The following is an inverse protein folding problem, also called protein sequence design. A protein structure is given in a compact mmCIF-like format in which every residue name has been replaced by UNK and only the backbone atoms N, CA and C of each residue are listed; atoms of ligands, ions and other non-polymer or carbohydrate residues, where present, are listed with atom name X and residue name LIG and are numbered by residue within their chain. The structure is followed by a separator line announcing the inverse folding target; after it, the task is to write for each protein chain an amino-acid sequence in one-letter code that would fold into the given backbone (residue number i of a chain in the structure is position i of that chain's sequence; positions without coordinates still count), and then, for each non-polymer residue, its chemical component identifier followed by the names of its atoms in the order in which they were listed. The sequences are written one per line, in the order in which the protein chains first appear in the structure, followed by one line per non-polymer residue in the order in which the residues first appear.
data_IF_062119831309
#
_entry.id   IF_062119831309
#
_cell.length_a   1.000
_cell.length_b   1.000
_cell.length_c   1.000
_cell.angle_alpha   90.00
_cell.angle_beta   90.00
_cell.angle_gamma   90.00
#
_symmetry.space_group_name_H-M   'P 1'
#
loop_
_entity.id
_entity.type
_entity.pdbx_description
1 polymer ?
#
# COMPACT_ATOMS: atom_id res chain seq x y z
N UNK A 1 -38.47 31.41 -23.23
CA UNK A 1 -37.74 31.00 -22.13
C UNK A 1 -38.15 29.75 -21.36
N UNK A 2 -38.03 27.94 -21.63
CA UNK A 2 -38.64 27.25 -21.28
C UNK A 2 -37.59 26.65 -20.17
N UNK A 3 -37.83 26.68 -18.90
CA UNK A 3 -37.97 26.15 -17.72
C UNK A 3 -37.47 24.96 -17.61
N UNK A 4 -36.32 24.30 -17.50
CA UNK A 4 -35.85 22.67 -17.45
C UNK A 4 -36.26 22.44 -16.05
N UNK A 5 -37.60 22.01 -15.81
CA UNK A 5 -38.35 21.04 -14.79
C UNK A 5 -36.89 20.25 -14.58
N UNK A 6 -36.47 20.50 -13.36
CA UNK A 6 -35.84 19.24 -12.46
C UNK A 6 -36.71 18.28 -12.01
N UNK A 7 -36.35 16.81 -12.57
CA UNK A 7 -37.49 15.65 -12.74
C UNK A 7 -37.28 14.96 -11.43
N UNK A 8 -37.86 15.47 -9.90
CA UNK A 8 -37.90 14.82 -8.76
C UNK A 8 -38.07 13.50 -8.95
N UNK A 9 -36.85 12.77 -9.25
CA UNK A 9 -36.96 11.37 -8.98
C UNK A 9 -36.60 11.02 -7.68
N UNK A 10 -38.23 10.16 -7.12
CA UNK A 10 -37.79 9.41 -5.69
C UNK A 10 -36.37 8.77 -5.40
N UNK A 11 -35.52 8.62 -4.49
CA UNK A 11 -34.62 7.93 -4.18
C UNK A 11 -34.96 6.56 -4.25
N UNK A 12 -34.01 5.95 -5.42
CA UNK A 12 -34.43 4.06 -5.77
C UNK A 12 -33.05 3.84 -4.64
N UNK A 13 -33.57 2.64 -3.87
CA UNK A 13 -32.88 1.66 -3.23
C UNK A 13 -32.26 1.04 -3.99
N UNK A 14 -30.70 1.66 -3.61
CA UNK A 14 -29.68 0.56 -4.02
C UNK A 14 -29.66 -1.20 -4.26
N UNK A 15 -29.63 -1.61 -5.66
CA UNK A 15 -29.72 -2.61 -6.33
C UNK A 15 -28.63 -3.66 -6.00
N UNK A 16 -28.50 -5.02 -5.64
CA UNK A 16 -27.60 -5.77 -5.57
C UNK A 16 -27.90 -6.74 -4.28
N UNK A 17 -26.74 -7.55 -4.06
CA UNK A 17 -27.16 -8.51 -2.69
C UNK A 17 -25.67 -9.08 -2.39
N UNK A 18 -25.45 -8.80 -1.23
CA UNK A 18 -23.68 -9.42 -0.61
C UNK A 18 -24.13 -11.36 -0.38
N UNK A 19 -25.18 -12.20 -0.87
CA UNK A 19 -25.63 -13.34 -0.77
C UNK A 19 -25.30 -13.60 1.04
N UNK A 20 -24.82 -15.16 0.85
CA UNK A 20 -25.36 -15.88 2.33
C UNK A 20 -23.65 -15.20 3.01
N UNK A 21 -23.57 -15.24 4.15
CA UNK A 21 -22.50 -15.40 4.76
C UNK A 21 -21.46 -16.28 4.48
N UNK A 22 -20.09 -15.40 4.44
CA UNK A 22 -18.79 -16.00 3.88
C UNK A 22 -18.74 -16.65 2.13
N UNK A 23 -20.21 -17.62 2.25
CA UNK A 23 -20.26 -18.15 1.04
C UNK A 23 -20.16 -16.92 -0.43
N UNK A 24 -20.74 -16.03 -0.22
CA UNK A 24 -21.16 -14.85 -1.35
C UNK A 24 -19.55 -14.30 -1.48
N UNK A 25 -19.36 -13.30 -0.36
CA UNK A 25 -17.82 -12.89 -0.53
C UNK A 25 -16.89 -14.44 -1.26
N UNK A 26 -16.87 -15.22 -1.03
CA UNK A 26 -15.66 -15.69 -1.64
C UNK A 26 -16.14 -16.68 -2.87
N UNK A 27 -17.56 -16.92 -3.24
CA UNK A 27 -17.96 -16.48 -4.86
C UNK A 27 -17.34 -15.16 -5.50
N UNK A 28 -17.89 -14.60 -5.10
CA UNK A 28 -17.42 -12.92 -5.54
C UNK A 28 -16.07 -12.75 -5.95
N UNK A 29 -15.48 -13.58 -5.18
CA UNK A 29 -14.17 -13.21 -4.97
C UNK A 29 -13.63 -13.93 -6.16
N UNK A 30 -13.89 -15.28 -6.14
CA UNK A 30 -13.57 -16.25 -7.87
C UNK A 30 -13.96 -15.62 -8.78
N UNK A 31 -15.12 -15.16 -9.06
CA UNK A 31 -15.41 -14.35 -10.08
C UNK A 31 -14.55 -13.01 -10.42
N UNK A 32 -14.22 -12.37 -9.05
CA UNK A 32 -13.47 -11.24 -9.60
C UNK A 32 -11.59 -11.53 -10.31
N UNK A 33 -11.19 -12.62 -9.28
CA UNK A 33 -9.90 -13.27 -10.13
C UNK A 33 -9.75 -13.74 -11.15
N UNK A 34 -10.74 -14.89 -10.95
CA UNK A 34 -10.84 -16.19 -12.12
C UNK A 34 -12.10 -16.37 -13.11
N UNK A 35 -13.17 -16.27 -12.09
CA UNK A 35 -14.32 -16.97 -13.44
C UNK A 35 -14.62 -16.14 -14.71
N UNK A 36 -14.65 -14.46 -13.94
CA UNK A 36 -14.70 -13.26 -14.53
C UNK A 36 -13.61 -12.54 -15.13
N UNK A 37 -13.11 -11.87 -14.28
CA UNK A 37 -11.82 -11.36 -14.62
C UNK A 37 -12.68 -9.86 -13.61
N UNK A 38 -11.77 -9.04 -13.57
CA UNK A 38 -12.39 -7.54 -12.98
C UNK A 38 -13.06 -6.74 -13.09
N UNK A 39 -12.98 -6.36 -14.68
CA UNK A 39 -13.84 -5.41 -15.65
C UNK A 39 -15.13 -6.24 -15.87
N UNK A 40 -15.43 -7.26 -16.04
CA UNK A 40 -16.41 -8.00 -16.14
C UNK A 40 -17.00 -8.55 -14.94
N UNK A 41 -16.08 -8.48 -14.02
CA UNK A 41 -17.11 -8.47 -12.46
C UNK A 41 -17.88 -7.66 -12.58
N UNK A 42 -17.58 -6.39 -12.26
CA UNK A 42 -18.32 -5.03 -12.80
C UNK A 42 -19.41 -4.35 -13.68
N UNK A 43 -18.99 -4.92 -15.01
CA UNK A 43 -19.61 -4.64 -16.14
C UNK A 43 -20.65 -5.71 -16.16
N UNK A 44 -21.14 -6.92 -15.25
CA UNK A 44 -22.02 -8.08 -15.54
C UNK A 44 -23.00 -7.29 -14.33
N UNK A 45 -22.64 -6.75 -13.66
CA UNK A 45 -23.48 -6.96 -12.45
C UNK A 45 -23.80 -5.05 -12.53
N UNK A 46 -23.27 -4.28 -13.64
CA UNK A 46 -24.40 -3.37 -14.24
C UNK A 46 -25.37 -3.62 -14.90
N UNK A 47 -24.68 -4.41 -15.67
CA UNK A 47 -25.78 -4.90 -16.63
C UNK A 47 -26.90 -5.80 -16.07
N UNK A 48 -27.01 -6.71 -14.98
CA UNK A 48 -27.74 -7.30 -14.28
C UNK A 48 -28.99 -6.58 -13.72
N UNK A 49 -28.40 -5.39 -12.71
CA UNK A 49 -29.12 -4.28 -12.38
C UNK A 49 -29.45 -3.54 -12.89
N UNK A 50 -29.00 -3.06 -13.96
CA UNK A 50 -29.37 -2.08 -14.43
C UNK A 50 -29.02 -0.32 -14.35
N UNK A 51 -27.80 -0.49 -13.38
CA UNK A 51 -27.56 0.47 -12.56
C UNK A 51 -25.75 0.20 -12.15
N UNK A 52 -25.49 2.03 -12.18
CA UNK A 52 -23.78 2.21 -11.74
C UNK A 52 -23.69 2.37 -10.50
N UNK A 53 -24.71 1.90 -9.62
CA UNK A 53 -24.31 1.89 -8.23
C UNK A 53 -25.11 0.72 -7.48
N UNK A 54 -24.13 -0.22 -6.82
CA UNK A 54 -24.97 -1.42 -6.79
C UNK A 54 -23.81 -2.00 -5.58
N UNK A 55 -24.86 -2.57 -4.73
CA UNK A 55 -24.12 -3.69 -3.91
C UNK A 55 -23.65 -4.77 -4.54
N UNK A 56 -21.73 -5.33 -4.11
CA UNK A 56 -21.60 -6.35 -3.85
C UNK A 56 -20.29 -6.86 -3.14
N UNK A 57 -20.14 -7.82 -3.05
CA UNK A 57 -18.77 -7.91 -1.85
C UNK A 57 -17.29 -7.93 -2.84
N UNK A 58 -16.46 -7.43 -2.56
CA UNK A 58 -15.03 -7.27 -2.78
C UNK A 58 -13.38 -7.97 -2.46
N UNK A 59 -13.07 -8.49 -3.03
CA UNK A 59 -11.44 -9.04 -2.05
C UNK A 59 -11.12 -7.81 -1.08
N UNK A 60 -10.42 -8.62 -0.28
CA UNK A 60 -10.24 -10.04 0.02
C UNK A 60 -10.63 -11.18 0.96
N UNK A 61 -11.95 -10.52 1.21
CA UNK A 61 -12.99 -11.15 2.03
C UNK A 61 -12.74 -12.55 1.96
N UNK A 62 -13.11 -13.40 2.98
CA UNK A 62 -13.66 -12.96 4.11
C UNK A 62 -12.48 -12.79 4.76
N UNK A 63 -11.64 -13.77 5.65
CA UNK A 63 -10.93 -13.31 6.48
C UNK A 63 -9.95 -12.61 6.54
N UNK A 64 -9.60 -12.06 5.69
CA UNK A 64 -8.47 -11.04 5.75
C UNK A 64 -9.34 -9.72 5.34
N UNK A 65 -10.49 -9.38 5.21
CA UNK A 65 -11.57 -7.94 4.99
C UNK A 65 -11.66 -7.62 6.41
N UNK A 66 -12.21 -6.56 6.88
CA UNK A 66 -12.91 -6.31 7.57
C UNK A 66 -14.34 -6.37 7.86
N UNK A 67 -14.63 -5.98 6.57
CA UNK A 67 -16.18 -6.46 5.81
C UNK A 67 -16.03 -6.39 4.46
N UNK A 68 -16.21 -7.34 3.70
CA UNK A 68 -16.03 -7.48 1.76
C UNK A 68 -17.65 -6.85 1.35
N UNK A 69 -18.39 -6.26 2.29
CA UNK A 69 -19.75 -5.70 1.51
C UNK A 69 -19.62 -4.40 1.25
N UNK A 70 -19.35 -3.60 -0.10
CA UNK A 70 -19.49 -2.48 -0.37
C UNK A 70 -20.73 -1.83 -1.35
N UNK A 71 -20.73 -0.37 -1.86
CA UNK A 71 -21.29 -0.23 -3.01
C UNK A 71 -20.76 0.59 -4.03
N UNK A 72 -20.42 -0.52 -4.61
CA UNK A 72 -19.94 0.45 -6.02
C UNK A 72 -20.64 1.45 -6.85
N UNK A 73 -19.67 2.24 -6.98
CA UNK A 73 -20.18 3.87 -7.67
C UNK A 73 -19.04 3.38 -8.95
N UNK A 74 -20.06 3.25 -10.21
CA UNK A 74 -19.42 3.04 -11.10
C UNK A 74 -19.73 3.71 -13.01
N UNK A 75 -19.64 5.09 -11.95
CA UNK A 75 -20.53 6.29 -13.27
C UNK A 75 -19.48 7.24 -12.71
N UNK A 76 -19.39 8.63 -13.68
CA UNK A 76 -18.25 9.23 -13.57
C UNK A 76 -19.15 10.74 -12.64
N UNK A 77 -20.35 10.46 -12.88
CA UNK A 77 -21.56 11.79 -11.74
C UNK A 77 -21.66 11.39 -10.77
N UNK A 78 -21.47 10.10 -9.97
CA UNK A 78 -21.50 9.51 -8.32
C UNK A 78 -20.29 9.32 -7.96
N UNK A 79 -19.24 8.64 -8.30
CA UNK A 79 -17.42 8.51 -7.80
C UNK A 79 -17.16 10.05 -7.72
N UNK A 80 -17.25 11.00 -7.97
CA UNK A 80 -16.64 12.19 -7.06
C UNK A 80 -17.10 12.59 -5.32
N UNK A 81 -18.17 11.70 -4.88
CA UNK A 81 -18.22 11.87 -3.67
C UNK A 81 -17.21 11.14 -2.77
N UNK A 82 -16.70 9.91 -3.33
CA UNK A 82 -15.25 9.56 -2.53
C UNK A 82 -14.33 10.78 -2.73
N UNK A 83 -13.91 11.96 -3.18
CA UNK A 83 -13.24 12.73 -2.85
C UNK A 83 -13.39 13.84 -1.49
N UNK A 84 -14.76 13.57 -1.48
CA UNK A 84 -15.29 14.89 -0.43
C UNK A 84 -15.66 13.94 0.59
N UNK A 85 -14.22 14.33 2.24
CA UNK A 85 -13.88 14.18 2.76
C UNK A 85 -14.78 14.63 4.55
N UNK A 86 -16.16 15.40 3.69
CA UNK A 86 -16.96 15.64 4.70
C UNK A 86 -17.64 14.62 4.56
N UNK A 87 -17.99 13.61 3.44
CA UNK A 87 -18.99 12.48 3.83
C UNK A 87 -18.62 11.23 3.47
N UNK A 88 -17.00 11.45 3.28
CA UNK A 88 -16.36 9.78 3.04
C UNK A 88 -15.01 10.17 4.21
N UNK A 89 -15.05 9.03 5.74
CA UNK A 89 -14.30 8.96 6.24
C UNK A 89 -13.04 8.03 5.05
N UNK A 90 -11.71 8.35 5.18
CA UNK A 90 -10.27 7.66 4.61
C UNK A 90 -9.45 7.10 5.43
N UNK A 91 -10.06 6.85 6.47
CA UNK A 91 -9.48 5.81 7.70
C UNK A 91 -9.07 3.81 7.03
N UNK A 92 -7.89 3.94 6.88
CA UNK A 92 -7.36 2.39 7.10
C UNK A 92 -8.04 1.61 5.76
N UNK A 93 -7.79 2.09 4.81
CA UNK A 93 -8.75 1.84 3.98
C UNK A 93 -8.48 2.11 2.26
N UNK A 94 -6.79 2.75 2.47
CA UNK A 94 -5.96 2.47 1.30
C UNK A 94 -6.24 1.35 0.61
N UNK A 95 -6.13 0.10 1.11
CA UNK A 95 -5.71 -1.17 0.29
C UNK A 95 -7.92 -1.77 0.23
N UNK A 96 -8.84 -0.78 0.21
CA UNK A 96 -9.72 -1.33 0.85
C UNK A 96 -10.24 -1.70 1.61
N UNK A 97 -10.82 -3.04 1.78
CA UNK A 97 -11.66 -3.39 2.91
C UNK A 97 -10.33 -4.24 3.97
N UNK A 98 -9.38 -4.03 3.73
CA UNK A 98 -8.69 -4.67 4.23
C UNK A 98 -7.32 -3.66 4.21
N UNK A 99 -6.30 -3.81 5.44
CA UNK A 99 -5.15 -2.59 5.99
C UNK A 99 -4.34 -3.83 5.98
N UNK A 100 -2.48 -3.71 5.84
CA UNK A 100 -2.03 -4.59 5.93
C UNK A 100 -1.51 -4.20 7.58
N UNK A 101 -0.41 -5.22 7.86
CA UNK A 101 -0.22 -5.15 9.32
C UNK A 101 0.67 -3.82 9.43
N UNK A 102 0.73 -3.64 10.52
CA UNK A 102 1.56 -2.65 10.68
C UNK A 102 3.01 -3.23 11.28
N UNK A 103 3.30 -4.10 11.63
CA UNK A 103 4.37 -4.94 11.80
C UNK A 103 5.00 -4.64 9.98
N UNK A 104 4.78 -4.29 9.23
CA UNK A 104 4.74 -4.11 7.74
C UNK A 104 5.25 -2.51 7.56
N UNK A 105 4.99 -1.76 8.08
CA UNK A 105 5.19 -0.57 7.88
C UNK A 105 5.76 0.25 9.71
N UNK A 106 6.68 -0.31 10.39
CA UNK A 106 7.12 0.41 11.37
C UNK A 106 6.25 -0.15 12.97
N UNK A 107 5.20 -0.70 13.23
CA UNK A 107 4.21 -0.41 13.93
C UNK A 107 3.32 0.97 13.95
N UNK A 108 3.95 1.84 12.99
CA UNK A 108 2.79 2.78 12.33
C UNK A 108 1.96 2.36 11.54
N UNK A 109 0.82 3.72 11.22
CA UNK A 109 -0.06 3.94 10.32
C UNK A 109 0.26 5.03 9.21
N UNK A 110 1.03 4.48 8.14
CA UNK A 110 1.24 4.98 7.24
C UNK A 110 1.00 6.17 6.48
N UNK A 111 1.14 7.62 6.46
CA UNK A 111 0.14 8.60 5.51
C UNK A 111 -0.86 8.26 4.95
N UNK A 112 -1.16 7.00 3.87
CA UNK A 112 -2.02 6.69 3.16
C UNK A 112 -2.89 5.85 3.96
N UNK A 113 -3.06 5.62 5.48
CA UNK A 113 -3.99 5.35 5.95
C UNK A 113 -4.61 5.88 6.97
N UNK A 114 -3.61 7.47 6.80
CA UNK A 114 -4.24 8.56 8.00
C UNK A 114 -5.69 9.25 7.64
N UNK A 115 -6.93 9.33 8.20
CA UNK A 115 -7.80 10.06 7.82
C UNK A 115 -6.99 11.68 7.99
N UNK A 116 -7.79 12.11 6.71
CA UNK A 116 -7.52 13.81 7.30
C UNK A 116 -7.61 14.76 8.21
N UNK A 117 -8.54 14.34 9.30
CA UNK A 117 -8.86 14.77 10.67
C UNK A 117 -8.24 13.94 11.77
N UNK A 118 -6.94 13.25 11.27
CA UNK A 118 -5.55 12.96 12.03
C UNK A 118 -4.81 14.07 12.12
N UNK A 119 -4.54 14.66 13.07
CA UNK A 119 -3.31 15.68 12.73
C UNK A 119 -1.88 15.07 11.99
N UNK A 120 -1.45 13.68 12.43
CA UNK A 120 -0.30 12.86 12.13
C UNK A 120 -0.63 13.36 10.95
N UNK A 121 -2.02 13.32 10.23
CA UNK A 121 -1.81 13.30 8.65
C UNK A 121 -1.48 14.79 7.92
N UNK A 122 -1.55 15.69 8.44
CA UNK A 122 -1.44 16.47 7.77
C UNK A 122 0.10 16.86 8.14
N UNK A 123 0.81 16.74 9.59
CA UNK A 123 2.44 16.92 9.39
C UNK A 123 3.13 16.48 8.51
N UNK A 124 2.44 15.15 8.40
CA UNK A 124 3.26 13.61 7.33
C UNK A 124 2.93 14.23 5.75
N UNK A 125 2.28 14.55 5.39
CA UNK A 125 1.81 15.75 4.38
C UNK A 125 2.95 16.64 3.98
N UNK A 126 2.74 17.02 5.38
CA UNK A 126 3.51 18.52 4.91
C UNK A 126 4.96 18.23 4.53
N UNK A 127 5.69 17.43 5.36
CA UNK A 127 6.79 16.32 5.04
C UNK A 127 6.75 16.06 3.84
N UNK A 128 6.11 15.53 2.96
CA UNK A 128 6.43 15.05 1.79
C UNK A 128 6.16 16.13 0.85
N UNK A 129 5.52 16.98 0.64
CA UNK A 129 5.23 18.36 -0.03
C UNK A 129 6.26 19.49 0.01
N UNK A 130 7.23 18.64 1.60
CA UNK A 130 8.52 19.91 1.92
C UNK A 130 9.77 18.91 0.93
N UNK A 131 9.36 17.71 1.30
CA UNK A 131 11.07 17.31 0.21
C UNK A 131 10.53 17.12 -1.10
N UNK A 132 9.32 16.84 -1.85
CA UNK A 132 9.19 17.35 -3.14
C UNK A 132 9.53 18.46 -3.78
N UNK A 133 9.55 19.67 -2.84
CA UNK A 133 10.03 21.29 -2.89
C UNK A 133 11.43 21.30 -3.16
N UNK A 134 12.03 20.40 -2.32
CA UNK A 134 13.31 20.73 -1.96
C UNK A 134 14.22 20.01 -3.47
N UNK A 135 13.59 18.80 -4.14
CA UNK A 135 14.43 18.35 -5.07
C UNK A 135 13.53 18.30 -6.34
N UNK A 136 13.24 19.79 -6.56
CA UNK A 136 12.80 20.65 -7.64
C UNK A 136 13.77 20.38 -8.87
N UNK A 137 15.07 21.24 -8.49
CA UNK A 137 16.10 21.88 -9.01
C UNK A 137 16.75 20.44 -9.63
N UNK A 138 16.53 19.24 -9.16
CA UNK A 138 17.11 17.66 -9.22
C UNK A 138 17.06 16.83 -9.91
N UNK A 139 15.47 16.84 -10.03
CA UNK A 139 14.43 16.06 -10.34
C UNK A 139 14.76 15.68 -12.20
N UNK A 140 14.98 17.20 -13.23
CA UNK A 140 14.79 17.06 -14.29
C UNK A 140 16.08 16.77 -14.93
N UNK A 141 17.45 17.35 -14.41
CA UNK A 141 18.85 16.48 -14.32
C UNK A 141 18.73 14.81 -14.24
N UNK A 142 18.26 14.47 -13.28
CA UNK A 142 18.71 13.09 -12.42
C UNK A 142 17.85 12.24 -13.55
N UNK A 143 16.37 12.67 -14.44
CA UNK A 143 15.68 11.91 -14.93
C UNK A 143 16.55 11.78 -16.59
N UNK A 144 17.18 13.14 -16.98
CA UNK A 144 17.83 13.13 -18.15
C UNK A 144 18.77 11.57 -18.45
N UNK A 145 19.94 12.10 -17.10
CA UNK A 145 21.30 11.30 -16.75
C UNK A 145 20.64 10.12 -16.58
N UNK A 146 19.80 9.43 -15.65
CA UNK A 146 19.33 7.97 -15.80
C UNK A 146 18.55 7.05 -16.82
N UNK A 147 17.75 7.73 -17.63
CA UNK A 147 16.36 7.70 -18.65
C UNK A 147 17.15 7.34 -19.96
N UNK A 148 18.65 8.73 -19.95
CA UNK A 148 19.41 8.22 -21.29
C UNK A 148 20.26 6.95 -21.22
N UNK A 149 21.37 6.72 -19.78
CA UNK A 149 21.66 5.58 -19.79
C UNK A 149 21.05 3.87 -19.99
N UNK A 150 19.50 4.37 -19.25
CA UNK A 150 18.59 3.30 -19.82
C UNK A 150 18.12 3.07 -21.54
N UNK A 151 17.86 3.85 -22.02
CA UNK A 151 17.79 3.93 -23.30
C UNK A 151 19.52 3.21 -24.09
N UNK A 152 20.66 3.96 -24.06
CA UNK A 152 21.91 3.17 -24.24
C UNK A 152 22.01 1.82 -23.91
N UNK A 153 21.77 1.09 -22.90
CA UNK A 153 21.32 -0.25 -22.55
C UNK A 153 20.23 -1.01 -23.25
N UNK A 154 19.32 -0.41 -23.62
CA UNK A 154 18.16 -0.57 -24.53
C UNK A 154 18.79 -1.10 -25.93
N UNK A 155 18.76 0.06 -26.80
CA UNK A 155 20.14 -0.11 -27.80
C UNK A 155 21.14 -0.82 -27.90
N UNK A 156 21.85 -0.86 -26.44
CA UNK A 156 22.78 -1.96 -27.31
C UNK A 156 22.49 -3.62 -26.74
N UNK A 157 21.45 -3.85 -25.86
CA UNK A 157 20.39 -5.31 -26.14
C UNK A 157 19.71 -5.55 -27.39
N UNK A 158 19.19 -4.65 -28.00
CA UNK A 158 18.80 -4.69 -29.19
C UNK A 158 19.45 -5.25 -30.42
N UNK A 159 20.71 -4.38 -30.43
CA UNK A 159 21.63 -4.35 -31.38
C UNK A 159 22.55 -5.81 -31.26
N UNK A 160 22.57 -6.55 -30.10
CA UNK A 160 23.10 -7.64 -29.76
C UNK A 160 22.31 -8.92 -29.84
N UNK A 161 21.29 -8.75 -29.40
CA UNK A 161 20.09 -9.71 -29.09
C UNK A 161 18.68 -9.51 -29.45
N UNK A 162 18.99 -8.74 -30.47
CA UNK A 162 17.29 -8.48 -31.31
C UNK A 162 15.84 -8.25 -30.18
N UNK A 163 16.21 -8.08 -29.14
CA UNK A 163 14.96 -7.98 -28.31
C UNK A 163 15.67 -7.03 -26.60
N UNK A 164 15.01 -6.37 -26.08
CA UNK A 164 15.56 -5.79 -24.94
C UNK A 164 14.12 -5.93 -24.03
N UNK A 165 14.64 -6.44 -22.46
CA UNK A 165 13.83 -6.14 -21.37
C UNK A 165 13.58 -4.97 -21.04
N UNK A 166 12.52 -3.79 -21.21
CA UNK A 166 12.56 -2.32 -21.10
C UNK A 166 11.73 -2.63 -19.71
N UNK A 167 11.08 -3.62 -19.43
CA UNK A 167 10.12 -3.35 -18.31
C UNK A 167 11.39 -3.90 -16.72
N UNK A 168 12.52 -4.67 -17.21
CA UNK A 168 13.77 -5.11 -16.24
C UNK A 168 14.41 -3.86 -16.25
N UNK A 169 14.65 -3.00 -17.24
CA UNK A 169 15.37 -1.94 -17.17
C UNK A 169 14.70 -0.93 -16.94
N UNK A 170 13.58 -0.26 -16.81
CA UNK A 170 13.13 0.46 -16.52
C UNK A 170 12.88 0.51 -14.94
N UNK A 171 12.89 -0.28 -14.16
CA UNK A 171 12.32 -0.48 -12.71
C UNK A 171 13.76 -0.28 -12.25
N UNK A 172 14.80 -1.06 -12.34
CA UNK A 172 16.07 -0.64 -11.53
C UNK A 172 16.55 1.10 -11.48
N UNK A 173 16.49 1.36 -13.27
CA UNK A 173 16.28 2.55 -13.63
C UNK A 173 15.59 3.90 -12.87
N UNK A 174 14.19 3.32 -12.71
CA UNK A 174 13.40 4.26 -11.58
C UNK A 174 13.51 4.09 -10.16
N UNK A 175 14.24 2.87 -9.71
CA UNK A 175 14.67 3.01 -8.47
C UNK A 175 15.73 4.00 -8.19
N UNK A 176 16.59 3.58 -9.27
CA UNK A 176 17.83 4.83 -8.84
C UNK A 176 17.42 6.21 -9.06
N UNK A 177 16.67 6.44 -9.79
CA UNK A 177 16.22 7.94 -10.62
C UNK A 177 15.33 7.88 -9.20
N UNK A 178 14.51 7.99 -8.54
CA UNK A 178 13.71 7.99 -7.28
C UNK A 178 14.71 8.40 -6.25
N UNK A 179 15.32 7.53 -5.55
CA UNK A 179 16.81 7.74 -4.87
C UNK A 179 17.21 8.85 -4.82
N UNK A 180 18.14 8.96 -5.87
CA UNK A 180 18.86 10.07 -6.56
C UNK A 180 18.21 11.18 -6.56
N UNK A 181 17.17 11.47 -7.25
CA UNK A 181 16.23 12.75 -7.67
C UNK A 181 16.06 13.36 -6.02
N UNK A 182 15.32 12.00 -4.86
CA UNK A 182 14.56 12.76 -3.77
C UNK A 182 15.54 12.65 -2.55
N UNK A 183 16.98 12.13 -2.45
CA UNK A 183 17.57 12.01 -1.54
C UNK A 183 19.17 12.05 -1.95
N UNK A 184 19.43 12.45 -3.32
CA UNK A 184 20.84 12.67 -3.79
C UNK A 184 21.73 11.14 -3.56
N UNK A 185 21.47 10.13 -3.50
CA UNK A 185 21.86 8.87 -3.00
C UNK A 185 21.28 8.07 -3.70
N UNK A 186 22.02 7.38 -5.23
CA UNK A 186 21.54 6.09 -5.67
C UNK A 186 21.52 4.98 -4.84
N UNK A 187 20.29 4.06 -4.53
CA UNK A 187 19.86 2.56 -3.31
C UNK A 187 20.74 2.17 -4.52
N UNK A 188 21.23 1.90 -5.70
CA UNK A 188 22.22 0.88 -6.19
C UNK A 188 23.67 0.72 -5.65
N UNK A 189 24.09 2.53 -5.46
CA UNK A 189 25.25 3.10 -4.91
C UNK A 189 25.42 2.56 -3.38
N UNK A 190 24.50 2.45 -2.38
CA UNK A 190 24.58 1.60 -1.37
C UNK A 190 25.05 0.34 -1.20
N UNK A 191 25.71 -0.10 0.31
CA UNK A 191 25.86 -1.49 0.22
C UNK A 191 24.72 -2.66 0.67
N UNK A 192 23.82 -1.91 1.17
CA UNK A 192 22.67 -2.75 1.60
C UNK A 192 21.86 -3.33 0.40
N UNK A 193 21.62 -1.98 -0.65
CA UNK A 193 21.00 -2.37 -1.56
C UNK A 193 21.31 -2.50 -3.17
N UNK A 194 22.53 -2.02 -3.11
CA UNK A 194 23.05 -2.43 -4.31
C UNK A 194 23.33 -3.54 -5.11
N UNK A 195 24.31 -4.00 -6.25
CA UNK A 195 23.66 -5.18 -7.04
C UNK A 195 22.17 -5.79 -7.35
N UNK A 196 21.44 -4.57 -7.38
CA UNK A 196 20.38 -5.25 -8.45
C UNK A 196 19.60 -5.78 -7.42
N UNK A 197 20.08 -5.59 -6.04
CA UNK A 197 18.80 -6.28 -5.20
C UNK A 197 17.76 -5.73 -4.71
N UNK A 198 17.89 -4.42 -4.32
CA UNK A 198 17.27 -2.99 -3.67
C UNK A 198 16.00 -3.11 -4.16
N UNK A 199 15.90 -3.46 -5.71
CA UNK A 199 14.30 -2.80 -6.21
C UNK A 199 13.86 -4.82 -5.57
N UNK A 200 14.32 -5.47 -5.73
CA UNK A 200 13.83 -6.69 -5.37
C UNK A 200 13.21 -6.99 -4.18
N UNK A 201 13.92 -6.19 -2.93
CA UNK A 201 13.65 -6.27 -1.68
C UNK A 201 12.28 -5.67 -1.23
N UNK A 202 12.28 -4.19 -2.24
CA UNK A 202 10.86 -3.32 -2.32
C UNK A 202 10.04 -4.23 -2.80
N UNK A 203 10.38 -4.93 -3.83
CA UNK A 203 9.23 -5.54 -4.64
C UNK A 203 8.29 -6.99 -3.48
N UNK A 204 9.22 -7.58 -2.94
CA UNK A 204 8.90 -8.38 -2.10
C UNK A 204 8.05 -7.51 -0.99
N UNK A 205 8.55 -6.87 -0.53
CA UNK A 205 8.01 -6.35 0.43
C UNK A 205 6.26 -5.36 0.34
N UNK A 206 6.32 -4.97 -0.94
CA UNK A 206 5.38 -4.37 -1.80
C UNK A 206 4.57 -5.88 -1.87
N UNK A 207 4.80 -6.84 -2.21
CA UNK A 207 3.99 -8.38 -2.29
C UNK A 207 3.48 -8.22 -1.08
N UNK A 208 4.42 -8.52 0.54
CA UNK A 208 4.04 -8.93 1.04
C UNK A 208 2.21 -8.38 2.25
N UNK A 209 2.41 -7.22 1.49
CA UNK A 209 1.40 -5.44 1.93
C UNK A 209 0.15 -6.56 0.74
N UNK A 210 0.30 -6.66 -0.99
CA UNK A 210 -0.10 -6.29 -1.41
C UNK A 210 -1.11 -8.00 -1.90
N UNK A 211 -0.27 -9.11 -1.14
CA UNK A 211 -0.53 -10.48 -1.74
C UNK A 211 -2.16 -10.81 -1.62
N UNK A 212 -3.31 -10.28 -0.73
CA UNK A 212 -4.14 -10.18 -0.90
C UNK A 212 -5.30 -9.87 -2.08
N UNK A 213 -4.73 -9.25 -2.91
CA UNK A 213 -5.19 -7.85 -3.52
C UNK A 213 -4.61 -8.52 -5.08
N UNK A 214 -3.87 -8.86 -5.31
CA UNK A 214 -2.99 -9.58 -6.25
C UNK A 214 -2.79 -10.99 -6.79
N UNK A 215 -2.62 -10.82 -8.33
CA UNK A 215 -3.21 -12.38 -8.62
C UNK A 215 -1.37 -12.41 -9.46
N UNK A 216 -0.88 -13.42 -9.42
CA UNK A 216 0.45 -13.92 -9.63
C UNK A 216 0.75 -14.91 -10.36
N UNK A 217 -0.44 -14.73 -11.50
CA UNK A 217 -0.62 -15.90 -12.74
C UNK A 217 -0.84 -17.81 -12.15
N UNK A 218 -0.40 -18.11 -10.49
CA UNK A 218 -0.88 -19.22 -10.01
C UNK A 218 -2.29 -19.85 -10.31
N UNK A 219 -2.14 -21.10 -10.32
CA UNK A 219 -3.96 -21.68 -10.40
C UNK A 219 -4.31 -21.95 -9.03
N UNK A 220 -5.31 -21.21 -9.21
CA UNK A 220 -6.61 -20.65 -7.87
C UNK A 220 -6.46 -22.08 -6.94
N UNK A 221 -6.38 -22.94 -7.03
CA UNK A 221 -6.27 -24.23 -5.56
C UNK A 221 -5.08 -23.45 -5.24
N UNK A 222 -4.05 -23.18 -5.86
CA UNK A 222 -2.53 -22.79 -4.87
C UNK A 222 -2.75 -21.15 -4.33
N UNK A 223 -3.16 -20.24 -5.43
CA UNK A 223 -3.10 -18.73 -5.06
C UNK A 223 -4.31 -18.53 -3.73
N UNK A 224 -5.33 -19.14 -4.03
CA UNK A 224 -6.26 -18.77 -2.59
C UNK A 224 -6.06 -19.03 -1.27
N UNK A 225 -5.46 -20.45 -1.35
CA UNK A 225 -5.31 -20.66 0.40
C UNK A 225 -3.81 -19.69 0.37
N UNK A 226 -3.02 -19.62 -0.10
CA UNK A 226 -1.26 -18.87 0.28
C UNK A 226 -1.69 -17.27 -0.05
N UNK A 227 -2.60 -16.47 -1.36
CA UNK A 227 -2.78 -15.16 -0.94
C UNK A 227 -3.68 -14.64 -0.29
N UNK A 228 -4.92 -15.29 -1.01
CA UNK A 228 -6.21 -14.60 -1.23
C UNK A 228 -6.90 -15.23 0.35
N UNK A 229 -6.41 -16.34 1.23
CA UNK A 229 -6.73 -16.57 2.62
C UNK A 229 -6.16 -16.39 3.85
N UNK A 230 -4.88 -16.30 4.17
CA UNK A 230 -4.43 -15.32 5.66
C UNK A 230 -3.32 -14.85 4.97
N UNK A 231 -2.85 -14.03 5.79
CA UNK A 231 -1.88 -13.50 6.08
C UNK A 231 -0.61 -13.31 5.70
N UNK A 232 0.46 -13.55 5.13
CA UNK A 232 1.90 -13.85 4.90
C UNK A 232 2.53 -13.39 6.27
N UNK A 233 3.52 -14.37 6.96
CA UNK A 233 4.17 -14.13 8.27
C UNK A 233 5.38 -12.49 7.98
N UNK A 234 5.30 -11.57 8.46
CA UNK A 234 6.02 -10.43 8.37
C UNK A 234 6.96 -10.58 8.74
N UNK A 235 7.79 -11.51 9.54
CA UNK A 235 9.18 -11.96 9.87
C UNK A 235 9.88 -12.43 8.37
N UNK A 236 9.70 -12.96 7.85
CA UNK A 236 10.06 -13.41 6.24
C UNK A 236 10.63 -12.07 5.26
N UNK A 237 10.26 -11.29 5.40
CA UNK A 237 10.37 -9.50 4.92
C UNK A 237 11.13 -8.51 5.75
N UNK A 238 11.08 -9.40 6.97
CA UNK A 238 11.93 -8.39 8.30
C UNK A 238 13.38 -7.77 7.66
N UNK A 239 13.97 -8.44 6.94
CA UNK A 239 15.49 -8.15 6.29
C UNK A 239 15.49 -7.41 5.56
N UNK A 240 14.77 -7.88 4.37
CA UNK A 240 14.95 -7.20 3.22
C UNK A 240 14.24 -5.44 3.32
N UNK A 241 13.19 -5.43 3.95
CA UNK A 241 12.70 -4.31 4.71
C UNK A 241 13.61 -3.45 5.42
N UNK A 242 14.92 -4.23 6.79
CA UNK A 242 15.79 -3.37 7.47
C UNK A 242 16.81 -3.22 6.13
N UNK A 243 17.14 -3.54 5.28
CA UNK A 243 17.96 -2.85 4.12
C UNK A 243 17.17 -1.51 3.67
N UNK A 244 16.37 -1.72 3.31
CA UNK A 244 15.40 -0.68 2.87
C UNK A 244 15.40 0.87 3.94
N UNK A 245 15.27 0.28 5.46
CA UNK A 245 15.16 1.19 6.30
C UNK A 245 16.90 1.74 6.90
N UNK A 246 17.53 1.14 6.40
CA UNK A 246 18.93 1.48 6.50
C UNK A 246 19.96 2.38 5.54
N UNK A 247 19.16 2.31 4.04
CA UNK A 247 19.03 3.30 3.66
C UNK A 247 18.60 4.71 3.48
N UNK A 248 16.89 4.79 3.94
CA UNK A 248 16.35 5.85 4.46
C UNK A 248 16.88 6.56 5.22
N UNK A 249 17.28 6.01 6.27
CA UNK A 249 17.90 6.15 7.39
C UNK A 249 19.06 7.74 7.33
N UNK A 250 19.47 7.11 6.71
CA UNK A 250 20.94 7.80 5.86
C UNK A 250 21.13 8.72 4.85
N UNK A 251 20.43 8.64 3.70
CA UNK A 251 20.04 9.24 2.81
C UNK A 251 18.93 10.34 2.71
N UNK A 252 17.85 10.43 3.52
CA UNK A 252 16.83 11.05 3.76
C UNK A 252 17.16 11.76 4.97
N UNK A 253 18.85 12.33 5.10
CA UNK A 253 18.81 13.27 6.19
C UNK A 253 18.00 14.53 6.54
N UNK A 254 18.17 14.88 5.52
CA UNK A 254 17.62 16.50 5.56
C UNK A 254 15.79 16.55 5.33
N UNK A 255 15.40 15.65 5.10
CA UNK A 255 13.97 15.14 5.15
C UNK A 255 14.15 14.95 6.94
N UNK A 256 14.73 14.47 7.48
CA UNK A 256 14.66 13.82 8.60
C UNK A 256 14.65 14.55 9.71
N UNK A 257 15.29 15.79 9.04
CA UNK A 257 15.49 17.12 10.02
C UNK A 257 14.46 17.87 9.75
N UNK A 258 13.61 18.16 8.77
CA UNK A 258 12.21 18.80 8.66
C UNK A 258 11.31 18.10 9.38
N UNK A 259 11.42 16.76 9.60
CA UNK A 259 10.44 16.09 10.36
C UNK A 259 10.51 16.12 11.90
N UNK A 260 11.76 16.50 12.30
CA UNK A 260 12.08 16.63 13.50
C UNK A 260 11.13 17.94 14.06
N UNK A 261 11.68 19.32 12.78
CA UNK A 261 11.11 20.80 12.94
C UNK A 261 9.10 20.53 13.01
N UNK A 262 8.82 19.25 12.67
CA UNK A 262 6.77 19.39 12.42
C UNK A 262 6.88 18.51 13.93
N UNK A 263 7.31 18.21 14.76
CA UNK A 263 6.89 17.18 15.59
C UNK A 263 6.94 15.63 15.21
N UNK A 264 7.30 15.33 14.29
CA UNK A 264 7.85 13.76 13.76
C UNK A 264 9.07 13.21 14.28
N UNK A 265 9.12 12.25 14.98
CA UNK A 265 10.43 11.48 15.68
C UNK A 265 11.32 11.36 14.22
N UNK A 266 12.25 10.88 14.36
CA UNK A 266 12.73 10.32 12.62
C UNK A 266 13.11 9.26 12.85
N UNK A 267 13.01 8.40 13.96
CA UNK A 267 12.19 7.11 13.55
C UNK A 267 10.87 6.87 13.21
N UNK A 268 9.67 7.39 14.23
CA UNK A 268 8.38 7.49 13.54
C UNK A 268 8.26 7.82 11.75
N UNK A 269 9.34 8.61 11.60
CA UNK A 269 8.93 8.93 10.02
C UNK A 269 9.85 7.81 8.94
N UNK A 270 11.10 7.69 9.39
CA UNK A 270 11.59 6.56 8.63
C UNK A 270 11.28 5.05 8.82
N UNK A 271 9.99 5.02 9.85
CA UNK A 271 9.28 3.40 10.60
C UNK A 271 8.29 3.37 10.08
N UNK A 272 7.42 4.80 10.06
CA UNK A 272 6.42 5.16 9.18
C UNK A 272 6.62 4.89 7.48
N UNK A 273 7.61 4.58 7.51
CA UNK A 273 8.01 4.13 5.81
C UNK A 273 8.72 2.80 5.85
N UNK A 274 9.31 2.25 6.91
CA UNK A 274 9.45 0.90 6.98
C UNK A 274 10.19 0.55 8.41
N UNK A 275 9.72 -0.52 9.57
CA UNK A 275 10.06 -0.76 10.58
C UNK A 275 11.52 -1.73 11.17
N UNK A 276 11.38 -2.15 12.49
CA UNK A 276 11.92 -3.56 13.44
C UNK A 276 11.12 -4.28 14.28
N UNK A 277 11.10 -5.34 13.74
CA UNK A 277 10.59 -6.14 15.48
C UNK A 277 11.55 -6.07 15.88
N UNK A 278 11.32 -5.63 17.31
CA UNK A 278 12.24 -6.08 18.74
C UNK A 278 11.45 -7.45 19.68
N UNK A 279 12.04 -8.10 19.58
CA UNK A 279 11.74 -8.77 20.43
C UNK A 279 12.24 -8.25 21.59
N UNK A 280 11.86 -7.82 22.18
CA UNK A 280 12.26 -7.56 23.97
C UNK A 280 11.76 -9.20 24.72
N UNK A 281 12.39 -9.90 25.30
CA UNK A 281 12.85 -10.58 26.03
C UNK A 281 13.45 -10.84 27.19
N UNK A 282 14.16 -9.61 27.54
CA UNK A 282 15.27 -9.27 29.05
C UNK A 282 14.81 -8.12 29.37
N UNK A 283 13.21 -8.17 30.42
CA UNK A 283 13.18 -7.54 31.38
C UNK A 283 11.64 -7.88 32.05
N UNK A 284 12.06 -9.24 32.88
CA UNK A 284 11.26 -9.73 33.67
C UNK A 284 12.13 -10.65 35.18
N UNK A 285 13.29 -9.52 35.48
CA UNK A 285 13.60 -10.06 36.92
C UNK A 285 11.98 -10.03 37.81
N UNK A 286 11.35 -11.21 38.46
CA UNK A 286 10.52 -11.66 39.72
C UNK A 286 11.60 -10.42 40.37
N UNK A 287 10.52 -10.16 41.11
CA UNK A 287 10.97 -8.81 42.72
C UNK A 287 10.65 -10.50 43.35
N UNK A 288 10.76 -10.61 43.96
CA UNK A 288 10.10 -11.68 45.18
C UNK A 288 9.36 -11.27 46.05
N UNK A 289 8.13 -11.66 46.18
CA UNK A 289 7.45 -11.17 47.48
C UNK A 289 7.62 -11.70 48.68
N UNK A 290 7.54 -10.77 49.71
CA UNK A 290 7.63 -11.14 51.20
C UNK A 290 6.67 -11.66 51.49
N UNK A 291 6.64 -13.20 52.32
CA UNK A 291 5.75 -14.19 53.20
C UNK A 291 6.16 -13.85 54.46
N UNK A 292 5.65 -13.34 55.04
CA UNK A 292 5.17 -13.07 56.16
C UNK A 292 3.83 -13.43 57.03
N UNK A 293 3.61 -14.49 57.62
CA UNK A 293 4.03 -15.03 59.22
C UNK A 293 2.79 -14.86 59.75
N UNK A 294 2.13 -15.49 59.92
CA UNK A 294 0.97 -15.50 60.96
C UNK A 294 1.20 -16.69 61.90
N UNK A 295 1.20 -16.77 63.04
CA UNK A 295 1.83 -18.09 63.64
C UNK A 295 0.44 -17.91 64.54
N UNK A 296 -0.08 -19.51 65.51
CA UNK A 296 -1.70 -19.38 65.82
C UNK A 296 -1.86 -18.77 67.68
N UNK A 297 -2.89 -18.30 67.15
CA UNK A 297 -3.79 -18.92 68.74
C UNK A 297 -5.45 -17.97 68.30
#
# INVERSE_FOLDING_TARGET
MASSKGSSSSPRQVPGSYGLPVIGAVRDRLDFYYFQGQDKYFESRVDRYGSTVVRINVPPGPLMARDPRVVALLDAKIFPVLFDVTKVEKKDLFTGTYMPSTSLTGGYRVCAYLDPSEPTHAKVKQLLFTLLHSCKDAVVPTFRSNFSALFANVESQLANNKKADFNKLNDVTSFDFIGEAYFGVRPSATAGLGNGSGLAKAGKWLLWQLHPLLTLGLPMIVAEPRLHTFHLPSFLVSRDYKALYDYFSTAASQALDTAETLGLSREEVIRRKMNKPECDLTNRRRSPMPMQGLAPL
#
